data_IF_164325716314
#
_entry.id   IF_164325716314
#
_cell.length_a   1.000
_cell.length_b   1.000
_cell.length_c   1.000
_cell.angle_alpha   90.00
_cell.angle_beta   90.00
_cell.angle_gamma   90.00
#
_symmetry.space_group_name_H-M   'P 1'
#
loop_
_entity.id
_entity.type
_entity.pdbx_description
1 polymer ?
#
# COMPACT_ATOMS: atom_id res chain seq x y z
N UNK A 1 0.84 16.38 -11.03
CA UNK A 1 1.84 15.45 -10.19
C UNK A 1 1.14 14.30 -10.14
N UNK A 2 2.20 13.21 -10.31
CA UNK A 2 1.50 11.91 -10.32
C UNK A 2 1.27 11.62 -9.22
N UNK A 3 0.35 10.50 -8.63
CA UNK A 3 0.14 10.16 -7.48
C UNK A 3 -0.39 8.64 -6.84
N UNK A 4 0.09 8.41 -6.08
CA UNK A 4 0.08 6.68 -5.82
C UNK A 4 -1.18 7.21 -4.83
N UNK A 5 -2.55 6.05 -4.53
CA UNK A 5 -3.40 5.73 -3.62
C UNK A 5 -3.07 4.73 -3.01
N UNK A 6 -3.85 4.71 -1.95
CA UNK A 6 -3.63 3.99 -0.22
C UNK A 6 -4.86 3.94 0.05
N UNK A 7 -5.28 2.93 0.67
CA UNK A 7 -7.03 2.62 1.44
C UNK A 7 -7.29 1.39 2.02
N UNK A 8 -7.78 1.56 3.05
CA UNK A 8 -7.65 0.19 4.12
C UNK A 8 -8.99 -0.34 3.49
N UNK A 9 -8.49 -1.66 2.91
CA UNK A 9 -10.06 -2.74 2.63
C UNK A 9 -10.77 -2.80 4.13
N UNK A 10 -11.97 -2.67 3.73
CA UNK A 10 -13.00 -3.05 4.59
C UNK A 10 -13.25 -4.83 4.75
N UNK A 11 -13.06 -5.72 3.40
CA UNK A 11 -13.34 -6.79 4.04
C UNK A 11 -11.77 -7.27 3.30
N UNK A 12 -11.57 -8.46 4.02
CA UNK A 12 -10.31 -9.36 3.55
C UNK A 12 -10.43 -9.70 2.06
N UNK A 13 -9.20 -9.66 1.52
CA UNK A 13 -9.40 -10.26 0.11
C UNK A 13 -9.01 -11.58 0.34
N UNK A 14 -10.17 -12.49 -1.07
CA UNK A 14 -10.29 -13.55 -1.29
C UNK A 14 -8.87 -14.00 -2.13
N UNK A 15 -8.88 -15.45 -1.86
CA UNK A 15 -7.76 -16.01 -2.80
C UNK A 15 -7.97 -16.47 -4.08
N UNK A 16 -9.12 -16.23 -4.84
CA UNK A 16 -9.82 -16.18 -5.61
C UNK A 16 -10.67 -15.04 -6.55
N UNK A 17 -10.37 -13.90 -6.03
CA UNK A 17 -10.64 -12.75 -6.05
C UNK A 17 -9.14 -11.69 -6.74
N UNK A 18 -9.18 -11.03 -7.59
CA UNK A 18 -8.26 -9.97 -8.35
C UNK A 18 -8.95 -9.00 -8.62
N UNK A 19 -8.09 -7.99 -8.31
CA UNK A 19 -8.22 -6.40 -8.46
C UNK A 19 -7.67 -5.74 -9.80
N UNK A 20 -8.55 -5.54 -11.12
CA UNK A 20 -7.69 -4.98 -11.95
C UNK A 20 -8.32 -3.56 -12.24
N UNK A 21 -9.02 -3.29 -11.77
CA UNK A 21 -10.25 -1.69 -11.97
C UNK A 21 -9.63 -0.64 -10.76
N UNK A 22 -9.37 0.55 -11.65
CA UNK A 22 -9.17 1.51 -10.45
C UNK A 22 -10.05 1.87 -9.81
N UNK A 23 -10.50 2.00 -8.54
CA UNK A 23 -11.93 2.56 -7.71
C UNK A 23 -11.15 2.95 -6.19
N UNK A 24 -10.42 4.06 -6.28
CA UNK A 24 -10.31 4.31 -4.77
C UNK A 24 -11.23 4.75 -3.87
N UNK A 25 -12.38 5.30 -4.55
CA UNK A 25 -13.28 5.43 -4.25
C UNK A 25 -14.33 4.36 -3.04
N UNK A 26 -14.03 3.96 -3.08
CA UNK A 26 -14.08 2.42 -2.70
C UNK A 26 -13.88 2.10 -1.35
N UNK A 27 -12.77 2.72 -1.23
CA UNK A 27 -11.51 2.16 -0.13
C UNK A 27 -11.35 3.56 0.97
N UNK A 28 -12.01 4.41 0.31
CA UNK A 28 -11.57 5.88 0.66
C UNK A 28 -9.86 6.31 0.97
N UNK A 29 -9.44 6.21 0.10
CA UNK A 29 -7.71 6.24 -0.69
C UNK A 29 -7.89 7.24 -0.06
N UNK A 30 -6.71 7.50 0.09
CA UNK A 30 -5.63 8.99 0.71
C UNK A 30 -4.93 8.66 -0.23
N UNK A 31 -4.30 9.70 -0.61
CA UNK A 31 -3.17 10.05 -2.35
C UNK A 31 -1.73 11.09 -1.95
N UNK A 32 -0.72 10.13 -2.11
CA UNK A 32 0.67 10.35 -1.92
C UNK A 32 0.76 11.03 -3.02
N UNK A 33 1.83 11.85 -3.32
CA UNK A 33 2.40 12.24 -4.23
C UNK A 33 3.96 11.50 -4.72
N UNK A 34 3.86 11.18 -5.86
CA UNK A 34 4.97 10.26 -6.59
C UNK A 34 6.16 10.63 -6.13
N UNK A 35 6.53 11.87 -6.09
CA UNK A 35 7.98 12.23 -5.18
C UNK A 35 8.20 11.77 -4.10
N UNK A 36 7.07 11.56 -3.52
CA UNK A 36 7.62 10.99 -2.29
C UNK A 36 7.77 9.25 -2.31
N UNK A 37 7.21 8.71 -3.17
CA UNK A 37 7.00 6.99 -3.45
C UNK A 37 8.38 6.57 -4.20
N UNK A 38 8.43 7.47 -5.54
CA UNK A 38 9.34 6.84 -6.44
C UNK A 38 11.05 7.34 -5.11
N UNK A 39 11.20 7.60 -4.70
CA UNK A 39 12.69 7.56 -3.74
C UNK A 39 12.84 6.30 -2.93
N UNK A 40 11.67 6.01 -2.50
CA UNK A 40 11.61 4.81 -1.56
C UNK A 40 11.15 3.50 -2.14
N UNK A 41 11.04 3.53 -3.29
CA UNK A 41 10.47 2.15 -4.20
C UNK A 41 11.22 1.17 -3.65
N UNK A 42 12.81 1.31 -3.86
CA UNK A 42 13.77 0.30 -3.88
C UNK A 42 13.88 -0.21 -2.28
N UNK A 43 13.76 0.24 -1.71
CA UNK A 43 13.33 0.21 0.01
C UNK A 43 12.25 -0.84 0.39
N UNK A 44 11.14 -0.56 -0.77
CA UNK A 44 9.93 -1.14 -0.23
C UNK A 44 9.96 -2.62 -0.59
N UNK A 45 10.82 -2.89 -1.46
CA UNK A 45 11.26 -4.25 -2.30
C UNK A 45 11.39 -5.25 -1.44
N UNK A 46 11.79 -5.13 -0.31
CA UNK A 46 11.68 -6.06 1.09
C UNK A 46 10.57 -6.59 1.50
N UNK A 47 9.47 -5.70 1.47
CA UNK A 47 8.19 -5.91 1.68
C UNK A 47 7.46 -6.67 0.83
N UNK A 48 6.94 -7.42 2.17
CA UNK A 48 6.36 -8.82 1.23
C UNK A 48 4.31 -8.50 1.02
N UNK A 49 4.62 -8.06 -0.03
CA UNK A 49 2.69 -7.80 -0.96
C UNK A 49 2.31 -8.73 -2.01
N UNK A 50 1.08 -8.39 -2.13
CA UNK A 50 0.57 -9.46 -3.67
C UNK A 50 -0.26 -8.65 -4.83
N UNK A 51 0.18 -8.56 -5.81
CA UNK A 51 0.13 -7.77 -7.26
C UNK A 51 -1.42 -8.11 -7.56
N UNK A 52 -1.91 -7.55 -6.99
CA UNK A 52 -3.30 -7.71 -8.14
C UNK A 52 -4.66 -8.65 -7.35
N UNK A 53 -4.10 -9.98 -6.98
CA UNK A 53 -4.53 -10.96 -6.29
C UNK A 53 -3.49 -11.64 -4.85
N UNK A 54 -4.09 -12.39 -4.15
CA UNK A 54 -3.59 -13.44 -2.99
C UNK A 54 -2.61 -14.54 -4.01
N UNK A 55 -2.73 -14.82 -4.73
CA UNK A 55 -1.87 -15.63 -5.98
C UNK A 55 -0.88 -14.98 -6.22
N UNK A 56 -0.88 -13.67 -6.42
CA UNK A 56 0.56 -13.56 -6.83
C UNK A 56 0.97 -13.01 -5.31
N UNK A 57 2.29 -13.49 -5.28
CA UNK A 57 2.75 -13.02 -4.09
C UNK A 57 4.03 -12.37 -4.66
N UNK A 58 4.37 -10.72 -4.13
CA UNK A 58 5.43 -10.36 -5.13
C UNK A 58 5.90 -9.16 -3.78
N UNK A 59 6.84 -8.26 -4.09
CA UNK A 59 7.42 -7.83 -2.82
C UNK A 59 6.97 -6.21 -3.49
N UNK A 60 7.17 -5.27 -2.56
CA UNK A 60 7.33 -3.95 -2.84
C UNK A 60 5.69 -3.54 -3.49
N UNK A 61 5.77 -2.00 -3.78
CA UNK A 61 4.64 -1.64 -4.39
C UNK A 61 4.85 -1.71 -6.13
N UNK A 62 3.85 -2.34 -6.84
CA UNK A 62 3.40 -2.46 -8.13
C UNK A 62 3.51 -0.93 -8.76
N UNK A 63 4.77 -0.43 -8.91
CA UNK A 63 4.50 1.31 -9.61
C UNK A 63 3.34 1.80 -10.41
N UNK A 64 3.27 0.69 -11.47
CA UNK A 64 2.01 1.00 -12.16
C UNK A 64 1.15 -0.26 -12.07
N UNK A 65 0.95 0.12 -10.81
CA UNK A 65 -0.45 -1.41 -10.62
C UNK A 65 -1.06 -1.35 -9.53
N UNK A 66 -1.66 -2.81 -9.37
CA UNK A 66 -2.72 -2.74 -8.01
C UNK A 66 -1.88 -3.69 -6.97
N UNK A 67 -1.47 -3.35 -5.75
CA UNK A 67 -0.90 -4.04 -4.32
C UNK A 67 -1.62 -4.08 -3.66
N UNK A 68 -1.39 -5.35 -2.79
CA UNK A 68 -2.41 -5.94 -1.72
C UNK A 68 -1.41 -5.95 -1.04
N UNK A 69 -1.06 -4.71 0.38
CA UNK A 69 -0.36 -4.72 1.44
C UNK A 69 -1.01 -5.92 2.51
N UNK A 70 -0.38 -7.12 3.18
CA UNK A 70 -1.17 -7.30 3.71
C UNK A 70 -0.64 -6.78 5.70
N UNK A 71 -1.73 -6.87 6.62
CA UNK A 71 -1.57 -6.52 7.74
C UNK A 71 -0.23 -7.06 8.57
N UNK A 72 0.38 -8.14 8.16
CA UNK A 72 1.51 -8.84 8.33
C UNK A 72 2.96 -7.86 8.15
N UNK A 73 2.82 -7.27 6.94
CA UNK A 73 3.86 -6.23 6.52
C UNK A 73 3.96 -4.91 7.21
N UNK A 74 2.86 -4.62 7.59
CA UNK A 74 2.60 -3.27 8.01
C UNK A 74 4.14 -2.92 8.55
N UNK A 75 4.59 -3.29 9.32
CA UNK A 75 5.33 -3.19 10.82
C UNK A 75 6.88 -2.69 9.55
N UNK A 76 7.32 -3.63 8.56
CA UNK A 76 8.39 -3.33 8.16
C UNK A 76 8.01 -1.73 7.13
N UNK A 77 7.05 -2.01 6.55
CA UNK A 77 6.47 -1.16 5.63
C UNK A 77 6.25 0.16 6.46
N UNK A 78 5.62 0.60 7.37
CA UNK A 78 6.00 2.07 8.49
C UNK A 78 7.34 2.23 8.51
N UNK A 79 8.23 1.20 9.48
CA UNK A 79 9.81 1.50 9.25
C UNK A 79 10.65 2.51 8.71
N UNK A 80 10.50 1.84 6.86
CA UNK A 80 10.85 2.50 5.72
C UNK A 80 10.26 3.67 5.67
N UNK A 81 9.13 4.06 5.72
CA UNK A 81 7.92 5.41 5.55
C UNK A 81 8.59 6.15 6.76
N UNK A 82 8.72 6.10 8.00
CA UNK A 82 9.35 6.68 9.31
C UNK A 82 11.08 6.84 8.86
N UNK A 83 11.99 6.03 8.51
CA UNK A 83 12.91 6.12 8.27
C UNK A 83 13.53 7.87 7.59
N UNK A 84 12.19 7.46 6.22
CA UNK A 84 12.66 9.37 5.33
C UNK A 84 12.36 10.18 6.46
N UNK A 85 11.78 10.48 6.90
CA UNK A 85 11.35 11.53 8.15
C UNK A 85 10.65 12.70 7.33
N UNK A 86 9.96 12.34 6.77
CA UNK A 86 9.17 13.15 5.80
C UNK A 86 7.39 13.28 6.07
N UNK A 87 7.34 14.48 6.23
CA UNK A 87 5.69 15.31 7.02
C UNK A 87 4.47 14.80 6.04
N UNK A 88 5.01 14.59 4.45
CA UNK A 88 4.24 14.27 3.63
C UNK A 88 4.02 12.68 3.37
N UNK A 89 4.74 11.88 4.48
CA UNK A 89 4.45 10.68 4.44
C UNK A 89 3.58 10.30 5.97
N UNK A 90 3.57 11.27 6.71
CA UNK A 90 2.38 10.71 7.86
C UNK A 90 1.25 10.19 7.57
N UNK A 91 0.48 10.93 6.71
CA UNK A 91 -1.07 10.64 6.72
C UNK A 91 -0.92 8.84 6.39
N UNK A 92 -0.13 8.88 5.56
CA UNK A 92 0.26 6.88 4.94
C UNK A 92 1.06 6.07 6.11
N UNK A 93 1.98 6.81 7.01
CA UNK A 93 2.20 6.08 8.52
C UNK A 93 1.07 5.83 9.42
N UNK A 94 -0.19 6.85 9.34
CA UNK A 94 -0.96 6.92 10.12
C UNK A 94 -2.13 5.68 9.63
N UNK A 95 -2.11 5.54 8.57
CA UNK A 95 -3.30 4.74 7.63
C UNK A 95 -2.41 3.27 7.83
N UNK A 96 -1.46 3.00 7.52
CA UNK A 96 -0.67 1.69 7.48
C UNK A 96 -0.83 1.31 9.45
N UNK A 97 -0.23 2.67 10.42
CA UNK A 97 -0.80 1.92 11.33
C UNK A 97 -2.32 1.32 11.83
N UNK A 98 -2.90 2.22 11.67
CA UNK A 98 -4.52 2.08 11.51
C UNK A 98 -4.80 0.64 10.80
N UNK A 99 -4.29 0.06 9.95
CA UNK A 99 -4.53 -1.25 9.27
C UNK A 99 -3.94 -2.34 9.70
N UNK A 100 -2.55 -2.16 10.26
CA UNK A 100 -1.80 -3.17 11.59
C UNK A 100 -2.93 -3.20 12.36
N UNK A 101 -3.28 -2.09 13.44
CA UNK A 101 -4.03 -2.81 14.72
C UNK A 101 -5.74 -3.25 14.29
N UNK A 102 -6.14 -2.99 12.95
CA UNK A 102 -7.27 -3.49 12.85
C UNK A 102 -7.05 -5.12 12.14
N UNK A 103 -6.34 -5.57 12.13
CA UNK A 103 -5.68 -6.76 11.15
C UNK A 103 -6.24 -6.23 9.79
N UNK A 104 -6.43 -5.16 8.86
CA UNK A 104 -6.86 -5.18 8.00
C UNK A 104 -5.27 -5.15 6.48
N UNK A 105 -6.16 -5.40 5.30
CA UNK A 105 -5.12 -5.39 4.21
C UNK A 105 -5.65 -3.60 3.76
N UNK A 106 -4.21 -3.18 3.70
CA UNK A 106 -4.06 -2.01 2.58
C UNK A 106 -4.45 -2.50 1.08
N UNK A 107 -4.73 -1.68 0.40
CA UNK A 107 -5.29 -1.20 -1.17
C UNK A 107 -4.20 -0.06 -1.62
N UNK A 108 -3.32 -0.69 -2.57
CA UNK A 108 -2.51 0.85 -3.31
C UNK A 108 -2.80 0.82 -4.76
N UNK A 109 -2.77 1.77 -5.44
CA UNK A 109 -3.15 2.55 -6.64
C UNK A 109 -1.67 2.72 -7.32
N UNK A 110 -0.94 2.01 -7.58
CA UNK A 110 0.16 2.69 -8.84
C UNK A 110 -0.67 3.68 -9.85
N UNK A 111 0.91 3.99 -10.92
CA UNK A 111 0.26 5.42 -11.83
C UNK A 111 -0.16 4.70 -12.87
#
# INVERSE_FOLDING_TARGET
MAKHEFGIMQKEPLVNERYDTYEPQEYNCIAVDDDFIEPIIIDLQGVDCYWHSLKTAEKGLAYCGITLIPPRSMEEFTSILLYQNKRELSSLIELANQAKDKGKYVIHYGM
#
